data_IF_305968092577
#
_entry.id   IF_305968092577
#
_cell.length_a   1.000
_cell.length_b   1.000
_cell.length_c   1.000
_cell.angle_alpha   90.00
_cell.angle_beta   90.00
_cell.angle_gamma   90.00
#
_symmetry.space_group_name_H-M   'P 1'
#
loop_
_entity.id
_entity.type
_entity.pdbx_description
1 polymer ?
#
# COMPACT_ATOMS: atom_id res chain seq x y z
N UNK A 1 17.31 -11.19 -7.85
CA UNK A 1 16.13 -11.94 -8.99
C UNK A 1 16.08 -10.44 -9.59
N UNK A 2 15.54 -10.73 -11.10
CA UNK A 2 15.23 -9.79 -12.21
C UNK A 2 13.91 -9.10 -11.82
N UNK A 3 13.62 -8.14 -11.64
CA UNK A 3 11.67 -7.95 -11.57
C UNK A 3 11.85 -7.35 -13.37
N UNK A 4 10.58 -8.00 -13.65
CA UNK A 4 10.07 -7.52 -15.15
C UNK A 4 8.96 -6.60 -14.90
N UNK A 5 8.86 -5.65 -15.25
CA UNK A 5 6.98 -5.53 -15.71
C UNK A 5 6.31 -5.98 -16.98
N UNK A 6 5.01 -6.13 -16.59
CA UNK A 6 4.04 -6.61 -17.95
C UNK A 6 2.75 -5.77 -17.82
N UNK A 7 2.51 -5.50 -19.28
CA UNK A 7 1.64 -5.48 -19.01
C UNK A 7 0.60 -6.67 -20.37
N UNK A 8 -0.51 -7.21 -19.71
CA UNK A 8 -1.07 -7.87 -20.34
C UNK A 8 -2.55 -7.85 -20.47
N UNK A 9 -3.23 -8.47 -21.04
CA UNK A 9 -4.58 -8.69 -21.36
C UNK A 9 -5.23 -10.20 -20.70
N UNK A 10 -6.18 -9.89 -19.66
CA UNK A 10 -7.20 -10.76 -19.24
C UNK A 10 -8.20 -11.39 -20.46
N UNK A 11 -8.34 -12.33 -20.29
CA UNK A 11 -9.85 -12.85 -21.42
C UNK A 11 -10.88 -12.60 -21.53
N UNK A 12 -11.08 -11.89 -20.26
CA UNK A 12 -12.21 -10.47 -20.32
C UNK A 12 -12.16 -9.61 -21.36
N UNK A 13 -11.11 -9.52 -21.57
CA UNK A 13 -10.50 -8.14 -22.39
C UNK A 13 -10.06 -7.01 -21.89
N UNK A 14 -9.80 -6.89 -20.61
CA UNK A 14 -9.36 -6.16 -19.86
C UNK A 14 -7.72 -6.00 -19.84
N UNK A 15 -7.09 -4.50 -19.26
CA UNK A 15 -5.51 -4.58 -19.54
C UNK A 15 -5.34 -4.63 -17.97
N UNK A 16 -4.46 -5.75 -17.19
CA UNK A 16 -3.62 -5.76 -16.67
C UNK A 16 -1.90 -5.11 -16.39
N UNK A 17 -1.62 -4.69 -15.63
CA UNK A 17 0.09 -4.05 -15.80
C UNK A 17 0.08 -4.63 -13.81
N UNK A 18 1.22 -4.92 -13.93
CA UNK A 18 1.89 -5.44 -12.78
C UNK A 18 3.65 -5.76 -13.22
N UNK A 19 4.14 -6.33 -11.96
CA UNK A 19 5.61 -6.21 -11.41
C UNK A 19 5.44 -8.29 -11.46
N UNK A 20 6.56 -8.51 -12.15
CA UNK A 20 6.61 -10.24 -11.92
C UNK A 20 8.38 -10.75 -11.68
N UNK A 21 8.44 -10.74 -10.41
CA UNK A 21 10.03 -11.46 -10.61
C UNK A 21 10.04 -13.08 -11.31
N UNK A 22 11.35 -12.90 -12.46
CA UNK A 22 11.88 -13.88 -13.59
C UNK A 22 13.19 -13.52 -13.86
N UNK A 23 13.64 -14.94 -13.73
CA UNK A 23 15.35 -14.96 -14.09
C UNK A 23 15.33 -14.42 -15.44
N UNK A 24 14.52 -14.47 -16.19
CA UNK A 24 14.76 -14.43 -17.54
C UNK A 24 13.55 -13.33 -18.05
N UNK A 25 13.25 -13.06 -19.56
CA UNK A 25 12.08 -12.83 -20.40
C UNK A 25 11.40 -14.11 -20.67
N UNK A 26 11.83 -15.53 -20.87
CA UNK A 26 10.87 -15.84 -21.78
C UNK A 26 10.30 -16.43 -20.46
N UNK A 27 10.81 -16.98 -18.68
CA UNK A 27 10.08 -17.08 -17.84
C UNK A 27 9.26 -16.34 -17.37
N UNK A 28 9.72 -14.91 -17.82
CA UNK A 28 8.20 -13.91 -17.57
C UNK A 28 6.88 -14.06 -18.08
N UNK A 29 7.05 -14.72 -19.63
CA UNK A 29 6.36 -14.87 -20.46
C UNK A 29 5.99 -16.08 -20.25
N UNK A 30 6.27 -17.16 -19.75
CA UNK A 30 5.87 -18.52 -19.26
C UNK A 30 5.07 -18.75 -18.27
N UNK A 31 5.22 -17.69 -17.43
CA UNK A 31 4.04 -17.27 -15.88
C UNK A 31 3.36 -16.54 -16.25
N UNK A 32 3.30 -15.31 -17.12
CA UNK A 32 2.22 -15.06 -17.57
C UNK A 32 0.71 -15.84 -18.30
N UNK A 33 1.82 -16.61 -19.01
CA UNK A 33 0.84 -17.51 -19.77
C UNK A 33 0.13 -18.76 -18.94
N UNK A 34 0.84 -19.22 -17.54
CA UNK A 34 0.25 -19.88 -16.52
C UNK A 34 -1.12 -19.16 -15.60
N UNK A 35 -0.46 -17.29 -15.78
CA UNK A 35 -1.70 -16.99 -15.18
C UNK A 35 -2.90 -16.41 -16.17
N UNK A 36 -3.09 -16.94 -17.10
CA UNK A 36 -4.15 -16.66 -18.34
C UNK A 36 -4.48 -15.25 -18.62
N UNK A 37 -2.85 -14.64 -18.51
CA UNK A 37 -3.03 -13.07 -18.85
C UNK A 37 -2.24 -12.72 -20.23
N UNK A 38 -2.36 -12.67 -20.83
CA UNK A 38 -2.02 -12.54 -23.06
C UNK A 38 -0.76 -11.05 -23.01
N UNK A 39 -0.06 -11.45 -23.01
CA UNK A 39 1.29 -9.88 -22.49
C UNK A 39 1.24 -9.41 -24.05
N UNK A 40 0.89 -8.21 -23.65
CA UNK A 40 0.54 -7.12 -24.67
C UNK A 40 2.38 -6.29 -25.06
N UNK A 41 2.91 -6.66 -23.66
CA UNK A 41 3.75 -5.99 -23.63
C UNK A 41 4.80 -6.47 -22.34
N UNK A 42 6.13 -7.05 -22.45
CA UNK A 42 7.45 -7.33 -21.25
C UNK A 42 8.10 -6.50 -21.37
N UNK A 43 8.56 -6.03 -20.34
CA UNK A 43 9.97 -5.07 -20.32
C UNK A 43 10.48 -5.26 -19.33
N UNK A 44 12.16 -5.44 -19.00
CA UNK A 44 12.95 -5.48 -17.87
C UNK A 44 12.52 -3.72 -17.28
N UNK A 45 12.22 -4.19 -15.98
CA UNK A 45 11.76 -3.23 -15.00
C UNK A 45 13.16 -2.35 -14.96
N UNK A 46 13.18 -1.06 -15.64
CA UNK A 46 14.12 0.25 -14.75
C UNK A 46 13.64 0.44 -13.50
N UNK A 47 14.81 -0.12 -12.60
CA UNK A 47 14.76 -0.13 -11.18
C UNK A 47 13.69 1.59 -10.74
N UNK A 48 13.62 2.06 -11.62
CA UNK A 48 12.59 2.70 -11.14
C UNK A 48 10.81 3.07 -11.44
N UNK A 49 10.61 1.22 -11.92
CA UNK A 49 8.92 1.33 -12.31
C UNK A 49 8.71 0.31 -10.74
N UNK A 50 9.18 0.43 -9.92
CA UNK A 50 9.18 -0.17 -8.77
C UNK A 50 8.68 0.58 -8.18
N UNK A 51 8.99 2.07 -8.20
CA UNK A 51 8.71 3.29 -7.30
C UNK A 51 7.46 3.94 -8.31
N UNK A 52 6.94 3.28 -9.46
CA UNK A 52 5.72 3.86 -9.78
C UNK A 52 4.41 2.76 -9.71
N UNK A 53 5.20 1.50 -9.38
CA UNK A 53 3.50 0.23 -8.95
C UNK A 53 3.72 0.61 -7.21
N UNK A 54 4.85 0.66 -6.57
CA UNK A 54 4.80 1.63 -5.34
C UNK A 54 4.48 2.92 -5.02
N UNK A 55 3.10 2.95 -5.72
CA UNK A 55 2.37 4.36 -5.53
C UNK A 55 1.91 3.49 -3.86
N UNK A 56 2.37 4.33 -3.03
CA UNK A 56 2.23 4.85 -1.46
C UNK A 56 0.95 5.55 -1.39
N UNK A 57 -0.12 5.07 -1.50
CA UNK A 57 -1.30 5.11 -1.69
C UNK A 57 -0.95 6.23 -0.74
N UNK A 58 -1.36 7.56 -1.38
CA UNK A 58 -1.08 8.70 -0.19
C UNK A 58 -2.83 8.90 0.24
N UNK A 59 -2.63 8.96 1.77
CA UNK A 59 -3.92 9.22 1.91
C UNK A 59 -4.45 10.68 1.76
N UNK A 60 -5.56 10.34 1.48
CA UNK A 60 -6.29 11.40 0.85
C UNK A 60 -6.21 12.97 2.28
N UNK A 61 -6.21 14.29 1.66
CA UNK A 61 -6.46 15.02 2.61
C UNK A 61 -7.60 14.99 3.58
N UNK A 62 -8.63 15.08 3.33
CA UNK A 62 -9.96 14.42 3.71
C UNK A 62 -10.11 13.69 4.69
N UNK A 63 -9.03 12.42 4.60
CA UNK A 63 -9.06 11.23 5.65
C UNK A 63 -8.24 12.02 6.51
N UNK A 64 -7.37 12.25 6.98
CA UNK A 64 -6.27 12.75 7.21
C UNK A 64 -6.98 14.40 8.61
N UNK A 65 -7.47 15.07 7.69
CA UNK A 65 -8.08 16.03 8.53
C UNK A 65 -9.10 14.85 9.63
N UNK A 66 -10.09 14.29 8.89
CA UNK A 66 -10.98 13.03 9.67
C UNK A 66 -9.78 12.73 10.90
N UNK A 67 -9.25 12.07 10.62
CA UNK A 67 -7.71 11.21 11.62
C UNK A 67 -7.27 12.30 12.79
N UNK A 68 -6.82 13.64 12.49
CA UNK A 68 -6.60 14.25 12.99
C UNK A 68 -7.64 15.09 14.26
N UNK A 69 -8.96 15.50 13.81
CA UNK A 69 -9.72 15.84 14.35
C UNK A 69 -10.65 14.22 15.28
N UNK A 70 -10.49 13.16 15.03
CA UNK A 70 -11.05 12.07 15.59
C UNK A 70 -9.71 12.11 17.09
N UNK A 71 -8.71 12.22 16.61
CA UNK A 71 -7.70 11.97 17.12
C UNK A 71 -7.65 13.09 18.69
N UNK A 72 -7.72 14.42 18.21
CA UNK A 72 -8.11 15.36 19.43
C UNK A 72 -9.27 15.81 19.85
N UNK A 73 -10.29 14.93 19.32
CA UNK A 73 -11.67 14.84 20.35
C UNK A 73 -11.28 13.85 21.22
N UNK A 74 -10.77 12.51 21.62
CA UNK A 74 -10.39 11.89 21.87
C UNK A 74 -9.69 12.15 23.03
N UNK A 75 -8.47 12.57 22.57
CA UNK A 75 -7.36 12.89 23.36
C UNK A 75 -7.67 13.94 24.26
N UNK A 76 -8.89 15.36 23.76
CA UNK A 76 -9.44 15.85 24.80
C UNK A 76 -10.35 15.84 25.81
N UNK A 77 -11.23 14.35 25.38
CA UNK A 77 -12.25 13.66 26.30
C UNK A 77 -11.05 12.72 27.40
N UNK A 78 -10.02 12.76 27.27
CA UNK A 78 -9.19 12.57 28.49
C UNK A 78 -8.84 10.62 28.07
N UNK A 79 -9.51 10.01 26.68
CA UNK A 79 -8.89 8.84 26.34
C UNK A 79 -7.34 8.82 25.84
N UNK A 80 -6.60 7.38 26.77
CA UNK A 80 -5.41 7.33 26.43
C UNK A 80 -5.19 6.86 24.71
N UNK A 81 -4.35 8.20 24.47
CA UNK A 81 -3.10 7.88 23.33
C UNK A 81 -3.56 6.60 22.55
N UNK A 82 -2.76 5.16 23.04
CA UNK A 82 -3.00 3.77 22.39
C UNK A 82 -4.11 3.48 22.16
N UNK A 83 -5.53 3.78 23.38
CA UNK A 83 -6.29 3.37 23.05
C UNK A 83 -7.42 4.21 21.85
N UNK A 84 -7.08 5.76 21.81
CA UNK A 84 -7.51 6.76 21.33
C UNK A 84 -7.13 6.28 19.16
N UNK A 85 -5.60 5.52 19.12
CA UNK A 85 -5.27 5.37 17.92
C UNK A 85 -6.07 4.01 16.93
N UNK A 86 -6.13 2.77 18.62
CA UNK A 86 -6.75 1.84 18.35
C UNK A 86 -8.57 1.70 18.09
N UNK A 87 -8.92 2.95 18.51
CA UNK A 87 -10.26 3.45 17.85
C UNK A 87 -10.56 3.82 16.51
N UNK A 88 -9.51 4.85 16.44
CA UNK A 88 -9.62 5.26 14.74
C UNK A 88 -9.42 3.70 13.93
N UNK A 89 -8.32 3.35 13.98
CA UNK A 89 -8.02 1.55 13.21
C UNK A 89 -9.00 0.91 13.15
N UNK A 90 -10.04 1.08 13.86
CA UNK A 90 -11.01 0.16 13.86
C UNK A 90 -12.05 0.60 13.18
N UNK A 91 -12.19 2.00 12.82
CA UNK A 91 -13.23 2.72 12.66
C UNK A 91 -12.51 3.45 10.94
N UNK A 92 -11.30 3.10 10.59
CA UNK A 92 -10.88 3.80 9.12
C UNK A 92 -11.55 3.07 8.37
N UNK A 93 -12.54 3.41 7.06
CA UNK A 93 -13.12 3.25 6.06
C UNK A 93 -11.67 3.06 5.09
N UNK A 94 -10.50 3.69 5.04
CA UNK A 94 -10.06 3.93 4.54
C UNK A 94 -8.22 2.89 4.71
N UNK A 95 -8.42 1.91 3.85
CA UNK A 95 -7.53 0.30 4.53
C UNK A 95 -5.69 1.45 4.51
N UNK A 96 -5.67 2.43 3.58
CA UNK A 96 -3.99 2.55 3.39
C UNK A 96 -4.30 3.47 4.91
N UNK A 97 -4.97 4.37 5.48
CA UNK A 97 -5.03 4.96 6.53
C UNK A 97 -4.90 4.07 7.77
N UNK A 98 -5.85 2.65 7.53
CA UNK A 98 -5.90 1.76 8.60
C UNK A 98 -4.16 1.10 8.78
N UNK A 99 -3.73 0.73 7.98
CA UNK A 99 -2.45 0.47 7.91
C UNK A 99 -1.09 0.94 8.65
N UNK A 100 -1.35 2.91 8.11
CA UNK A 100 -0.40 3.59 8.44
C UNK A 100 -0.79 3.78 10.16
N UNK A 101 -2.22 4.08 10.59
CA UNK A 101 -2.92 4.18 12.18
C UNK A 101 -1.92 2.80 12.93
N UNK A 102 -2.18 2.13 12.46
CA UNK A 102 -1.73 0.93 13.17
C UNK A 102 0.05 0.85 13.03
N UNK A 103 0.92 1.18 12.54
CA UNK A 103 1.95 1.19 12.20
C UNK A 103 2.79 2.34 13.25
N UNK A 104 1.88 3.23 13.50
CA UNK A 104 2.06 4.35 14.53
C UNK A 104 1.75 3.83 15.79
N UNK A 105 0.50 3.24 16.10
CA UNK A 105 0.00 2.52 17.65
C UNK A 105 0.91 2.03 17.78
N UNK A 106 1.96 0.42 16.81
CA UNK A 106 3.03 -0.29 17.26
C UNK A 106 4.36 0.52 17.96
N UNK A 107 4.57 1.43 17.12
CA UNK A 107 5.74 2.28 17.15
C UNK A 107 5.73 2.99 18.82
N UNK A 108 4.33 3.77 18.62
CA UNK A 108 3.72 4.33 20.04
C UNK A 108 4.09 3.37 21.19
N UNK A 109 3.43 1.99 21.05
CA UNK A 109 3.35 0.97 22.11
C UNK A 109 5.00 0.73 22.19
N UNK A 110 5.90 0.62 21.43
CA UNK A 110 7.10 0.47 21.87
C UNK A 110 7.62 1.67 22.60
N UNK A 111 6.96 2.74 22.83
CA UNK A 111 7.63 3.81 23.68
C UNK A 111 8.27 4.48 22.24
N UNK A 112 8.33 4.86 21.28
CA UNK A 112 8.76 5.80 20.50
C UNK A 112 7.78 7.47 20.73
N UNK A 113 8.27 8.32 20.85
CA UNK A 113 7.59 9.40 20.72
C UNK A 113 6.55 9.31 19.53
N UNK A 114 5.08 9.88 19.77
CA UNK A 114 4.04 10.11 18.61
C UNK A 114 5.16 11.09 17.00
N UNK A 115 5.81 11.54 17.71
CA UNK A 115 6.16 12.62 16.36
C UNK A 115 7.12 11.78 15.78
N UNK A 116 7.94 11.31 16.17
CA UNK A 116 8.71 10.37 15.78
C UNK A 116 7.89 9.03 14.27
N UNK A 117 6.88 8.56 14.86
CA UNK A 117 6.08 7.58 14.42
C UNK A 117 5.07 8.41 13.36
N UNK A 118 5.37 9.68 12.86
CA UNK A 118 4.87 10.05 11.69
C UNK A 118 5.69 10.32 10.60
#
# INVERSE_FOLDING_TARGET
MPDFTYKARDPSGKSVAGTLAAGDQQEALSLLGDMQLFPIRVEPAPASVMAAFSREKKVGASALVAFYSQLADLLTSGVPLLRSLKLIEDQAANPTLKGVVADIREQVADGKRLAQAF
#
